data_IF_489294392630
#
_entry.id   IF_489294392630
#
_cell.length_a   1.000
_cell.length_b   1.000
_cell.length_c   1.000
_cell.angle_alpha   90.00
_cell.angle_beta   90.00
_cell.angle_gamma   90.00
#
_symmetry.space_group_name_H-M   'P 1'
#
loop_
_entity.id
_entity.type
_entity.pdbx_description
1 polymer ?
#
# COMPACT_ATOMS: atom_id res chain seq x y z
N UNK A 1 -2.90 8.00 -15.76
CA UNK A 1 -1.53 6.54 -15.83
C UNK A 1 -2.72 5.52 -14.78
N UNK A 2 -2.99 4.47 -15.06
CA UNK A 2 -3.17 3.55 -14.04
C UNK A 2 -2.68 2.82 -13.44
N UNK A 3 -2.54 2.75 -11.88
CA UNK A 3 -2.02 1.44 -11.31
C UNK A 3 -1.98 -0.07 -11.88
N UNK A 4 -0.93 -0.89 -12.72
CA UNK A 4 -1.53 -2.17 -12.94
C UNK A 4 -0.39 -2.77 -11.85
N UNK A 5 -0.91 -3.55 -11.19
CA UNK A 5 -0.14 -4.37 -10.48
C UNK A 5 0.26 -5.83 -11.14
N UNK A 6 1.21 -5.92 -11.75
CA UNK A 6 2.31 -6.75 -12.31
C UNK A 6 2.39 -7.58 -11.28
N UNK A 7 1.50 -8.70 -10.97
CA UNK A 7 1.87 -10.09 -10.19
C UNK A 7 2.85 -10.50 -11.06
N UNK A 8 4.23 -10.55 -10.86
CA UNK A 8 5.08 -11.67 -11.23
C UNK A 8 4.52 -13.11 -10.10
N UNK A 9 3.55 -13.58 -10.64
CA UNK A 9 3.38 -15.02 -10.14
C UNK A 9 4.26 -16.14 -10.84
N UNK A 10 5.83 -16.32 -10.01
CA UNK A 10 6.33 -17.06 -9.95
C UNK A 10 7.60 -16.72 -8.54
N UNK A 11 7.63 -17.65 -7.51
CA UNK A 11 8.87 -17.39 -6.63
C UNK A 11 8.78 -16.40 -5.64
N UNK A 12 8.90 -16.73 -4.62
CA UNK A 12 8.72 -16.36 -3.07
C UNK A 12 10.04 -14.83 -3.09
N UNK A 13 10.54 -14.40 -3.90
CA UNK A 13 11.04 -13.39 -3.22
C UNK A 13 11.18 -11.89 -4.26
N UNK A 14 10.27 -11.87 -4.82
CA UNK A 14 10.46 -11.07 -6.00
C UNK A 14 9.89 -9.54 -5.38
N UNK A 15 10.91 -8.29 -5.19
CA UNK A 15 11.00 -6.95 -5.18
C UNK A 15 9.86 -6.30 -5.65
N UNK A 16 8.61 -6.23 -4.83
CA UNK A 16 7.72 -5.58 -5.81
C UNK A 16 8.03 -4.31 -6.17
N UNK A 17 7.24 -4.08 -7.66
CA UNK A 17 7.25 -2.73 -8.10
C UNK A 17 5.93 -2.19 -9.01
N UNK A 18 6.02 -1.01 -9.01
CA UNK A 18 5.16 -0.39 -9.88
C UNK A 18 5.17 -0.21 -10.97
N UNK A 19 4.57 -1.01 -12.13
CA UNK A 19 4.88 -0.40 -13.15
C UNK A 19 3.31 0.38 -13.63
N UNK A 20 4.15 1.67 -14.34
CA UNK A 20 3.94 2.79 -14.79
C UNK A 20 3.35 2.80 -16.65
N UNK A 21 1.92 2.31 -16.93
CA UNK A 21 1.68 2.35 -18.28
C UNK A 21 0.65 3.86 -18.93
N UNK A 22 2.27 4.18 -19.69
CA UNK A 22 1.06 5.13 -20.67
C UNK A 22 0.34 4.83 -21.50
N UNK A 23 -1.10 5.14 -21.62
CA UNK A 23 -2.42 4.69 -22.03
C UNK A 23 -2.33 4.82 -23.32
N UNK A 24 -1.53 6.27 -24.16
CA UNK A 24 -1.70 6.12 -25.63
C UNK A 24 -0.47 5.56 -26.27
N UNK A 25 0.30 5.13 -25.64
CA UNK A 25 0.94 4.40 -26.23
C UNK A 25 1.09 3.12 -26.02
N UNK A 26 0.44 2.57 -24.72
CA UNK A 26 0.03 0.70 -23.75
C UNK A 26 1.34 0.31 -24.31
N UNK A 27 2.86 0.56 -25.12
CA UNK A 27 3.89 0.02 -24.61
C UNK A 27 5.01 0.29 -23.94
N UNK A 28 5.83 -0.56 -23.42
CA UNK A 28 7.25 -0.85 -22.66
C UNK A 28 6.71 0.42 -21.29
N UNK A 29 6.18 -0.36 -20.14
CA UNK A 29 5.63 0.07 -19.26
C UNK A 29 7.43 0.63 -18.41
N UNK A 30 7.39 1.76 -17.46
CA UNK A 30 8.19 2.03 -16.90
C UNK A 30 7.98 1.47 -15.35
N UNK A 31 9.23 0.88 -14.95
CA UNK A 31 8.95 0.06 -13.46
C UNK A 31 9.76 1.10 -12.62
N UNK A 32 8.73 1.22 -11.34
CA UNK A 32 9.35 1.87 -10.43
C UNK A 32 9.32 0.87 -9.35
N UNK A 33 10.71 0.94 -8.72
CA UNK A 33 11.42 0.02 -7.88
C UNK A 33 10.67 1.20 -6.26
N UNK A 34 9.63 0.13 -5.64
CA UNK A 34 9.25 0.89 -4.06
C UNK A 34 10.38 0.20 -3.00
N UNK A 35 9.10 0.89 -1.79
CA UNK A 35 9.84 0.02 -0.59
C UNK A 35 9.09 -1.45 -0.54
N UNK A 36 10.06 -2.52 0.02
CA UNK A 36 9.52 -3.98 -0.04
C UNK A 36 8.67 -4.46 1.32
N UNK A 37 8.38 -3.16 1.87
CA UNK A 37 7.68 -3.20 3.01
C UNK A 37 6.53 -2.88 2.60
N UNK A 38 6.08 -2.30 1.49
CA UNK A 38 4.74 -1.95 1.01
C UNK A 38 3.55 -3.12 1.68
N UNK A 39 2.45 -2.24 2.02
CA UNK A 39 1.87 -3.39 2.71
C UNK A 39 0.00 -3.00 2.43
N UNK A 40 -0.28 -2.18 1.41
CA UNK A 40 -1.59 -1.81 0.74
C UNK A 40 -1.11 -1.44 -0.43
N UNK A 41 -2.21 -1.76 -1.53
CA UNK A 41 -2.36 -1.34 -3.23
C UNK A 41 -2.41 0.08 -3.02
N UNK A 42 -1.03 0.86 -4.08
CA UNK A 42 -0.52 2.30 -4.25
C UNK A 42 -1.65 3.01 -5.23
N UNK A 43 -1.78 4.52 -4.72
CA UNK A 43 -2.24 5.30 -5.28
C UNK A 43 -2.15 6.02 -5.77
N UNK A 44 -1.95 6.87 -6.82
CA UNK A 44 -1.49 8.11 -7.44
C UNK A 44 -1.83 9.15 -6.90
N UNK A 45 -1.10 10.28 -6.03
CA UNK A 45 -1.60 11.77 -5.65
C UNK A 45 -2.23 12.45 -6.53
N UNK A 46 -3.01 13.14 -5.85
CA UNK A 46 -4.30 13.84 -6.96
C UNK A 46 -3.41 14.52 -7.95
N UNK A 47 -2.32 15.12 -7.83
CA UNK A 47 -1.22 15.79 -9.04
C UNK A 47 -0.53 14.46 -10.04
N UNK A 48 -0.91 13.71 -9.54
CA UNK A 48 -0.62 12.63 -10.69
C UNK A 48 1.33 12.38 -10.08
N UNK A 49 1.99 13.13 -9.87
CA UNK A 49 3.18 13.46 -9.11
C UNK A 49 3.98 12.17 -8.44
N UNK A 50 3.27 11.56 -7.84
CA UNK A 50 3.69 10.53 -6.76
C UNK A 50 2.56 9.45 -6.59
N UNK A 51 2.98 8.11 -6.29
CA UNK A 51 2.41 7.25 -5.65
C UNK A 51 2.44 7.48 -4.32
N UNK A 52 0.74 7.00 -3.09
CA UNK A 52 1.09 6.65 -2.30
C UNK A 52 0.51 5.66 -1.89
N UNK A 53 1.33 4.84 -0.29
CA UNK A 53 0.73 3.37 0.18
C UNK A 53 1.64 3.09 1.13
N UNK A 54 0.56 2.08 1.70
CA UNK A 54 1.04 2.07 3.38
C UNK A 54 2.02 1.28 3.67
N UNK A 55 2.96 1.05 4.74
CA UNK A 55 4.13 0.75 4.81
C UNK A 55 4.00 0.27 6.26
N UNK A 56 4.05 -1.36 6.26
CA UNK A 56 3.57 -2.22 7.93
C UNK A 56 4.83 -2.12 8.80
N UNK A 57 5.19 -1.47 9.42
CA UNK A 57 6.20 -1.59 10.77
C UNK A 57 5.58 -2.21 11.86
N UNK A 58 5.88 -2.87 12.70
CA UNK A 58 5.37 -4.00 14.19
C UNK A 58 4.15 -3.76 14.14
N UNK A 59 3.53 -3.92 12.81
CA UNK A 59 1.85 -4.26 12.89
C UNK A 59 1.16 -3.04 13.01
N UNK A 60 2.29 -1.73 12.75
CA UNK A 60 1.25 -0.59 12.08
C UNK A 60 1.25 -0.19 11.01
N UNK A 61 0.41 0.50 10.16
CA UNK A 61 0.51 0.91 9.17
C UNK A 61 0.46 2.73 9.22
N UNK A 62 1.47 2.71 8.04
CA UNK A 62 1.31 4.35 7.58
C UNK A 62 1.57 4.46 6.12
N UNK A 63 0.99 5.94 5.94
CA UNK A 63 0.93 6.11 4.34
C UNK A 63 2.26 6.81 3.98
N UNK A 64 3.45 6.41 3.20
CA UNK A 64 4.29 6.90 2.26
C UNK A 64 3.89 7.17 0.98
N UNK A 65 4.51 8.18 0.65
CA UNK A 65 4.25 8.87 -0.45
C UNK A 65 5.84 8.94 -0.96
N UNK A 66 5.83 8.48 -2.53
CA UNK A 66 6.98 8.16 -3.53
C UNK A 66 7.02 8.70 -4.52
N UNK A 67 7.96 9.62 -5.20
CA UNK A 67 7.66 10.70 -6.49
C UNK A 67 8.21 9.95 -7.42
N UNK A 68 6.95 9.68 -8.71
CA UNK A 68 7.39 8.57 -9.95
C UNK A 68 8.20 8.77 -10.37
N UNK A 69 9.54 9.93 -10.30
CA UNK A 69 10.21 10.06 -10.77
C UNK A 69 11.56 9.66 -10.22
N UNK A 70 11.21 8.34 -9.36
CA UNK A 70 12.00 7.63 -8.59
C UNK A 70 12.98 8.16 -7.34
N UNK A 71 12.57 8.98 -7.19
CA UNK A 71 13.05 9.74 -6.04
C UNK A 71 12.48 8.88 -4.09
N UNK A 72 13.06 8.96 -3.53
CA UNK A 72 12.80 8.03 -2.29
C UNK A 72 11.89 8.64 -2.07
N UNK A 73 11.08 8.16 -1.35
CA UNK A 73 9.56 8.33 -0.81
C UNK A 73 9.71 8.63 0.73
N UNK A 74 8.66 9.23 1.08
CA UNK A 74 8.57 10.06 2.45
C UNK A 74 6.95 9.85 3.07
N UNK A 75 7.07 9.46 5.03
CA UNK A 75 6.06 9.26 5.40
C UNK A 75 5.49 10.48 5.26
N UNK A 76 3.79 10.44 5.50
CA UNK A 76 2.91 11.29 5.46
C UNK A 76 2.24 11.30 6.83
N UNK A 77 2.01 9.96 7.70
CA UNK A 77 1.14 9.65 8.82
C UNK A 77 2.13 9.13 9.42
N UNK A 78 2.16 9.32 10.93
CA UNK A 78 2.50 8.80 12.55
C UNK A 78 1.22 8.30 12.96
N UNK A 79 1.00 7.33 12.78
CA UNK A 79 0.47 6.39 13.24
C UNK A 79 1.18 5.39 14.74
N UNK A 80 -0.01 4.99 15.79
CA UNK A 80 1.20 4.53 16.74
C UNK A 80 0.37 3.30 16.93
N UNK A 81 -0.54 3.02 16.29
CA UNK A 81 -1.59 1.89 16.62
C UNK A 81 -2.88 1.52 14.89
N UNK A 82 -2.92 -0.05 15.21
CA UNK A 82 -3.92 -0.02 13.83
C UNK A 82 -3.48 -0.14 12.62
N UNK A 83 -3.92 -0.90 11.91
CA UNK A 83 -3.53 -1.32 10.19
C UNK A 83 -4.52 -0.01 9.39
N UNK A 84 -4.16 0.11 8.19
CA UNK A 84 -4.86 0.60 7.14
C UNK A 84 -5.82 -0.38 6.32
N UNK A 85 -6.96 0.21 6.06
CA UNK A 85 -8.09 -1.04 5.64
C UNK A 85 -8.19 -0.58 4.23
N UNK A 86 -7.99 0.96 3.99
CA UNK A 86 -8.34 1.77 2.52
C UNK A 86 -8.04 3.24 2.67
N UNK A 87 -7.57 3.84 2.14
CA UNK A 87 -7.10 5.55 2.28
C UNK A 87 -7.51 5.76 0.78
N UNK A 88 -8.34 6.93 1.14
CA UNK A 88 -8.08 7.72 -0.42
C UNK A 88 -8.05 9.63 -0.36
N UNK A 89 -7.66 10.02 -1.72
CA UNK A 89 -7.69 11.39 -1.70
C UNK A 89 -8.67 12.29 -1.70
N UNK A 90 -9.35 13.16 -1.25
CA UNK A 90 -10.27 14.05 -0.87
C UNK A 90 -10.05 14.56 -2.91
N UNK A 91 -11.16 15.14 -3.57
CA UNK A 91 -11.19 15.41 -4.90
C UNK A 91 -10.13 16.54 -5.31
N UNK A 92 -9.75 17.43 -4.01
CA UNK A 92 -9.43 18.78 -4.26
C UNK A 92 -7.73 18.48 -3.74
N UNK A 93 -7.51 17.32 -3.62
CA UNK A 93 -5.89 16.37 -3.01
C UNK A 93 -5.18 17.38 -1.72
N UNK A 94 -6.69 17.91 -1.15
CA UNK A 94 -5.56 18.50 0.07
C UNK A 94 -6.03 17.68 1.48
N UNK A 95 -7.22 16.73 1.31
CA UNK A 95 -7.13 15.90 2.63
C UNK A 95 -7.50 14.22 1.91
N UNK A 96 -7.09 13.41 3.04
CA UNK A 96 -6.45 12.28 2.79
C UNK A 96 -8.23 11.21 4.09
N UNK A 97 -8.84 11.09 3.50
CA UNK A 97 -9.76 10.11 3.70
C UNK A 97 -8.99 8.39 4.33
N UNK A 98 -9.18 7.98 5.30
CA UNK A 98 -8.57 6.88 5.60
C UNK A 98 -9.22 6.00 6.84
N UNK A 99 -9.46 4.92 6.18
CA UNK A 99 -10.36 3.91 7.17
C UNK A 99 -9.33 2.81 8.01
N UNK A 100 -8.93 2.85 9.54
CA UNK A 100 -8.40 1.71 10.31
C UNK A 100 -9.13 0.99 10.99
N UNK A 101 -7.74 0.29 11.41
CA UNK A 101 -8.62 -0.63 12.61
C UNK A 101 -7.72 -1.79 12.59
N UNK A 102 -8.15 -3.15 13.30
CA UNK A 102 -7.07 -3.89 13.62
C UNK A 102 -8.39 -5.47 13.95
N UNK A 103 -7.96 -6.49 13.75
CA UNK A 103 -8.62 -7.93 14.13
C UNK A 103 -8.08 -8.48 15.72
N UNK A 104 -9.07 -8.01 16.46
CA UNK A 104 -8.99 -8.99 17.48
C UNK A 104 -9.50 -10.24 17.90
N UNK A 105 -8.48 -11.28 18.11
CA UNK A 105 -8.33 -12.57 17.82
C UNK A 105 -8.06 -13.53 19.74
N UNK A 106 -9.27 -13.76 19.68
CA UNK A 106 -9.46 -15.00 21.50
C UNK A 106 -9.64 -16.14 20.76
N UNK A 107 -8.55 -16.75 21.83
CA UNK A 107 -8.64 -18.31 21.66
C UNK A 107 -8.85 -18.80 22.25
N UNK A 108 -10.21 -19.80 22.33
CA UNK A 108 -11.16 -20.70 23.97
C UNK A 108 -10.38 -21.94 23.09
N UNK A 109 -10.05 -22.20 24.25
CA UNK A 109 -9.60 -23.86 24.82
C UNK A 109 -11.16 -24.34 25.02
N UNK A 110 -12.07 -25.29 24.26
CA UNK A 110 -13.08 -26.15 24.02
C UNK A 110 -11.99 -27.68 25.06
N UNK A 111 -12.74 -28.39 26.05
CA UNK A 111 -12.54 -29.27 26.22
C UNK A 111 -13.75 -29.85 27.10
N UNK A 112 -13.80 -31.32 26.58
CA UNK A 112 -15.51 -32.16 26.79
C UNK A 112 -15.42 -32.52 28.22
N UNK A 113 -16.36 -32.22 29.02
CA UNK A 113 -16.33 -32.37 30.27
C UNK A 113 -16.92 -34.39 30.37
N UNK A 114 -15.90 -34.57 31.54
CA UNK A 114 -16.04 -36.14 31.88
C UNK A 114 -17.49 -36.47 32.39
N UNK A 115 -17.88 -38.04 31.78
CA UNK A 115 -19.21 -37.97 31.88
C UNK A 115 -19.41 -38.22 33.31
#
# INVERSE_FOLDING_TARGET
>A
AYLTEVLTSERQSGIEKIALLNLATLHSPRLLDVDPRISTAAQFTADGKAVAYGIRENGVDNIWIQPINGSPGRQITKFDREQILSFHWSPDGQSLGILRGHTDSDVVLLQESKP
#
